data_IF_055541508267
#
_entry.id   IF_055541508267
#
_cell.length_a   1.000
_cell.length_b   1.000
_cell.length_c   1.000
_cell.angle_alpha   90.00
_cell.angle_beta   90.00
_cell.angle_gamma   90.00
#
_symmetry.space_group_name_H-M   'P 1'
#
loop_
_entity.id
_entity.type
_entity.pdbx_description
1 polymer ?
#
# COMPACT_ATOMS: atom_id res chain seq x y z
N UNK A 1 13.18 -9.61 1.76
CA UNK A 1 13.48 -9.19 0.03
C UNK A 1 13.47 -10.67 -0.71
N UNK A 2 14.40 -11.36 0.27
CA UNK A 2 14.72 -12.98 -0.71
C UNK A 2 13.42 -14.29 -0.21
N UNK A 3 12.44 -13.71 -0.24
CA UNK A 3 11.46 -14.64 -1.07
C UNK A 3 10.41 -14.31 -1.25
N UNK A 4 10.54 -13.15 -2.26
CA UNK A 4 9.73 -12.44 -3.21
C UNK A 4 10.50 -12.01 -4.49
N UNK A 5 10.86 -12.96 -5.46
CA UNK A 5 11.36 -12.41 -6.96
C UNK A 5 11.42 -13.63 -7.86
N UNK A 6 10.35 -14.19 -8.51
CA UNK A 6 10.88 -14.09 -10.14
C UNK A 6 10.30 -12.55 -10.56
N UNK A 7 11.53 -11.33 -10.93
CA UNK A 7 10.73 -10.26 -11.61
C UNK A 7 11.45 -10.72 -13.22
N UNK A 8 10.07 -10.31 -14.02
CA UNK A 8 10.05 -9.87 -15.31
C UNK A 8 9.82 -8.74 -16.06
N UNK A 9 11.05 -8.39 -16.73
CA UNK A 9 10.86 -6.58 -17.06
C UNK A 9 11.02 -5.87 -16.21
N UNK A 10 11.59 -5.94 -14.85
CA UNK A 10 11.58 -5.16 -13.95
C UNK A 10 12.56 -4.07 -13.95
N UNK A 11 14.00 -4.22 -14.92
CA UNK A 11 15.06 -3.06 -14.71
C UNK A 11 14.97 -1.45 -14.68
N UNK A 12 13.97 -1.38 -15.48
CA UNK A 12 13.68 0.29 -15.22
C UNK A 12 13.54 0.51 -14.09
N UNK A 13 12.15 -0.29 -13.71
CA UNK A 13 10.93 -0.06 -12.66
C UNK A 13 12.29 -0.19 -11.36
N UNK A 14 13.11 -1.06 -11.43
CA UNK A 14 13.99 -1.41 -10.18
C UNK A 14 14.67 -0.04 -9.74
N UNK A 15 15.47 0.37 -11.28
CA UNK A 15 16.01 1.75 -10.68
C UNK A 15 15.83 2.87 -10.49
N UNK A 16 14.14 3.31 -10.27
CA UNK A 16 13.19 4.48 -10.19
C UNK A 16 12.18 4.25 -8.90
N UNK A 17 12.57 2.84 -8.13
CA UNK A 17 11.64 2.79 -6.78
C UNK A 17 12.32 3.04 -5.52
N UNK A 18 11.33 3.70 -4.72
CA UNK A 18 11.85 3.79 -3.60
C UNK A 18 11.23 2.67 -2.65
N UNK A 19 12.00 1.60 -2.17
CA UNK A 19 11.54 0.40 -1.44
C UNK A 19 10.81 1.31 0.21
N UNK A 20 9.78 1.06 0.44
CA UNK A 20 9.41 1.49 1.62
C UNK A 20 9.37 0.19 2.82
N UNK A 21 10.70 0.36 3.42
CA UNK A 21 10.40 -0.99 4.86
C UNK A 21 11.09 -0.11 5.66
N UNK A 22 10.69 -1.11 6.90
CA UNK A 22 10.66 -1.09 8.39
C UNK A 22 10.28 0.41 8.75
N UNK A 23 9.47 0.77 8.02
CA UNK A 23 7.97 2.44 8.69
C UNK A 23 7.56 1.36 9.86
N UNK A 24 7.25 2.29 10.97
CA UNK A 24 6.47 2.18 12.14
C UNK A 24 6.03 3.35 12.68
N UNK A 25 4.93 3.47 13.16
CA UNK A 25 4.38 4.52 14.15
C UNK A 25 5.18 3.88 15.82
N UNK A 26 5.92 5.01 16.63
CA UNK A 26 6.14 4.36 17.71
C UNK A 26 5.05 4.39 19.03
N UNK A 27 5.35 3.69 19.97
CA UNK A 27 4.03 3.89 20.70
C UNK A 27 3.31 4.78 21.56
N UNK A 28 4.03 5.32 21.37
CA UNK A 28 3.51 6.84 21.94
C UNK A 28 2.61 7.55 20.57
N UNK A 29 2.84 7.16 19.85
CA UNK A 29 2.13 8.12 18.68
C UNK A 29 1.31 7.01 18.29
N UNK A 30 0.65 6.05 18.65
CA UNK A 30 -0.52 5.29 18.11
C UNK A 30 -1.44 5.46 18.56
N UNK A 31 -2.41 5.42 17.80
CA UNK A 31 -3.74 6.10 17.98
C UNK A 31 -4.96 6.10 19.46
N UNK A 32 -4.35 4.23 19.92
CA UNK A 32 -4.53 3.95 21.21
C UNK A 32 -4.00 4.79 22.62
N UNK A 33 -3.13 5.22 22.47
CA UNK A 33 -2.39 6.02 23.37
C UNK A 33 -2.14 7.43 23.26
N UNK A 34 -1.86 7.83 22.10
CA UNK A 34 -1.80 9.47 21.66
C UNK A 34 -3.00 10.55 21.67
N UNK A 35 -4.63 10.02 21.31
CA UNK A 35 -5.42 10.93 21.14
C UNK A 35 -5.56 11.02 19.68
N UNK A 36 -5.85 12.48 19.51
CA UNK A 36 -5.68 13.06 18.46
C UNK A 36 -4.23 13.01 17.16
N UNK A 37 -3.36 13.16 18.31
CA UNK A 37 -1.94 12.93 17.38
C UNK A 37 -1.79 11.67 17.09
N UNK A 38 -2.45 10.81 17.45
CA UNK A 38 -1.66 9.52 16.76
C UNK A 38 -2.41 9.65 15.11
N UNK A 39 -3.61 10.08 15.05
CA UNK A 39 -4.38 9.99 14.01
C UNK A 39 -3.70 11.01 12.65
N UNK A 40 -2.51 11.64 13.09
CA UNK A 40 -1.78 11.91 12.41
C UNK A 40 -0.66 11.54 11.62
N UNK A 41 -0.15 11.02 12.37
CA UNK A 41 1.28 9.87 12.76
C UNK A 41 1.40 9.21 10.89
N UNK A 42 0.65 8.82 10.54
CA UNK A 42 0.90 7.82 9.69
C UNK A 42 0.68 9.02 8.14
N UNK A 43 -0.07 9.74 8.52
CA UNK A 43 -0.06 10.82 7.18
C UNK A 43 0.81 11.62 7.05
N UNK A 44 1.80 11.76 8.23
CA UNK A 44 3.44 12.88 8.14
C UNK A 44 4.33 11.37 7.61
N UNK A 45 3.87 10.69 7.31
CA UNK A 45 4.75 9.47 6.75
C UNK A 45 4.54 9.84 5.39
N UNK A 46 3.19 10.12 4.77
CA UNK A 46 2.66 10.26 3.51
C UNK A 46 3.65 11.34 2.99
N UNK A 47 3.48 12.65 3.98
CA UNK A 47 3.96 13.94 3.70
C UNK A 47 5.37 13.72 3.19
N UNK A 48 6.45 13.01 3.92
CA UNK A 48 7.63 12.70 4.07
C UNK A 48 8.11 12.06 2.50
N UNK A 49 7.18 10.68 2.11
CA UNK A 49 7.44 10.53 0.64
C UNK A 49 7.00 11.34 -0.04
N UNK A 50 5.94 12.33 0.19
CA UNK A 50 5.45 13.24 -1.23
C UNK A 50 6.85 14.02 -0.88
N UNK A 51 7.29 14.55 -0.02
CA UNK A 51 8.36 15.57 -0.16
C UNK A 51 9.55 14.69 -0.94
N UNK A 52 10.10 13.51 -0.40
CA UNK A 52 11.20 12.79 -1.80
C UNK A 52 10.54 12.56 -2.77
N UNK A 53 9.51 12.19 -3.71
CA UNK A 53 9.16 13.00 -4.88
C UNK A 53 9.45 14.00 -5.31
N UNK A 54 9.74 15.28 -4.79
CA UNK A 54 9.64 16.61 -5.26
C UNK A 54 11.66 16.16 -5.01
N UNK A 55 12.03 16.52 -4.06
CA UNK A 55 13.62 16.05 -4.39
C UNK A 55 13.95 15.10 -4.87
N UNK A 56 13.38 13.93 -5.26
CA UNK A 56 14.21 12.65 -6.28
C UNK A 56 13.72 12.50 -7.32
N UNK A 57 13.10 13.73 -8.74
CA UNK A 57 12.13 13.35 -9.55
C UNK A 57 12.24 12.32 -10.07
N UNK A 58 13.50 11.88 -10.45
CA UNK A 58 13.57 10.09 -11.06
C UNK A 58 12.87 9.25 -10.20
N UNK A 59 12.23 9.44 -8.51
CA UNK A 59 11.45 8.46 -8.20
C UNK A 59 9.90 8.43 -8.79
N UNK A 60 9.99 7.33 -9.32
CA UNK A 60 8.55 6.84 -10.03
C UNK A 60 7.92 5.72 -9.64
N UNK A 61 8.11 5.03 -8.83
CA UNK A 61 7.54 4.21 -8.12
C UNK A 61 7.74 4.05 -6.86
N UNK A 62 6.67 3.63 -5.57
CA UNK A 62 6.86 3.21 -4.23
C UNK A 62 6.90 1.47 -4.26
N UNK A 63 7.44 0.71 -3.92
CA UNK A 63 7.07 -0.43 -3.61
C UNK A 63 7.63 -0.45 -2.02
N UNK A 64 6.41 -1.77 -1.47
CA UNK A 64 6.43 -1.54 0.02
C UNK A 64 5.81 -3.25 0.05
N UNK A 65 5.51 -3.48 1.48
CA UNK A 65 5.03 -4.68 2.17
C UNK A 65 4.01 -4.34 3.29
N UNK A 66 2.73 -4.78 2.55
CA UNK A 66 1.80 -4.56 4.29
C UNK A 66 1.65 -6.19 4.59
N UNK A 67 1.94 -5.94 6.00
CA UNK A 67 2.06 -6.68 6.84
C UNK A 67 0.96 -7.10 7.60
N UNK A 68 0.57 -8.07 7.69
CA UNK A 68 -0.47 -9.18 8.78
C UNK A 68 0.09 -9.95 9.44
N UNK A 69 -0.19 -9.55 10.77
CA UNK A 69 0.08 -10.54 11.98
C UNK A 69 -0.67 -12.30 11.90
N UNK A 70 -0.11 -13.44 12.52
CA UNK A 70 -0.94 -14.50 12.55
C UNK A 70 -2.10 -14.86 13.48
N UNK A 71 -1.63 -13.44 14.54
CA UNK A 71 -3.08 -13.46 15.43
C UNK A 71 -4.02 -12.75 14.65
N UNK A 72 -3.62 -12.23 13.78
CA UNK A 72 -5.70 -11.60 12.74
C UNK A 72 -6.40 -12.32 12.20
N UNK A 73 -7.17 -12.56 12.50
CA UNK A 73 -8.53 -13.22 12.12
C UNK A 73 -8.36 -13.73 10.79
N UNK A 74 -7.86 -15.18 10.60
CA UNK A 74 -8.12 -16.02 9.41
C UNK A 74 -9.07 -15.37 8.62
N UNK A 75 -10.22 -15.74 8.46
CA UNK A 75 -11.00 -15.46 7.75
C UNK A 75 -10.79 -14.18 7.57
N UNK A 76 -10.85 -12.91 8.33
CA UNK A 76 -10.77 -11.58 7.83
C UNK A 76 -9.40 -11.41 7.34
N UNK A 77 -8.46 -12.00 7.51
CA UNK A 77 -7.17 -11.72 6.84
C UNK A 77 -7.87 -12.24 5.42
N UNK A 78 -8.25 -13.47 5.02
CA UNK A 78 -8.57 -13.97 3.85
C UNK A 78 -9.73 -12.96 2.91
N UNK A 79 -10.62 -12.42 3.16
CA UNK A 79 -11.29 -11.50 3.10
C UNK A 79 -10.58 -10.50 2.24
N UNK A 80 -9.72 -10.14 3.32
CA UNK A 80 -8.90 -8.62 3.08
C UNK A 80 -7.78 -8.86 1.51
N UNK A 81 -7.33 -10.39 1.46
CA UNK A 81 -6.01 -10.82 0.79
C UNK A 81 -7.20 -10.93 -0.85
N UNK A 82 -8.57 -11.73 -0.67
CA UNK A 82 -9.38 -12.10 -1.79
C UNK A 82 -9.70 -10.47 -2.30
N UNK A 83 -10.06 -9.77 -1.60
CA UNK A 83 -10.10 -8.24 -2.40
C UNK A 83 -9.50 -7.30 -3.28
N UNK A 84 -8.28 -7.67 -2.30
CA UNK A 84 -7.11 -7.13 -2.44
C UNK A 84 -6.45 -7.41 -4.03
N UNK A 85 -6.48 -8.93 -4.34
CA UNK A 85 -6.32 -9.74 -5.19
C UNK A 85 -7.39 -9.56 -6.66
N UNK A 86 -8.61 -9.14 -6.39
CA UNK A 86 -9.67 -9.02 -7.45
C UNK A 86 -9.30 -7.51 -7.69
N UNK A 87 -9.31 -6.22 -6.91
CA UNK A 87 -9.33 -5.14 -7.63
C UNK A 87 -7.68 -4.26 -7.57
N UNK A 88 -7.10 -4.98 -7.29
CA UNK A 88 -5.59 -4.61 -7.19
C UNK A 88 -4.28 -5.85 -8.10
N UNK A 89 -4.91 -6.94 -7.89
CA UNK A 89 -4.02 -8.01 -8.51
C UNK A 89 -3.05 -7.47 -9.35
N UNK A 90 -1.83 -8.18 -9.68
CA UNK A 90 -1.01 -8.14 -10.78
C UNK A 90 -1.17 -8.71 -11.64
N UNK A 91 -2.22 -8.28 -12.99
CA UNK A 91 -2.27 -8.94 -14.04
C UNK A 91 -1.18 -9.41 -14.81
N UNK A 92 -0.14 -8.91 -15.08
CA UNK A 92 1.22 -9.36 -15.36
C UNK A 92 2.40 -9.84 -15.10
N UNK A 93 1.79 -10.54 -13.89
CA UNK A 93 2.68 -11.35 -13.22
C UNK A 93 4.36 -10.48 -12.96
N UNK A 94 4.38 -9.72 -12.55
CA UNK A 94 5.84 -9.21 -12.52
C UNK A 94 6.71 -9.44 -11.59
N UNK A 95 5.94 -9.74 -10.01
CA UNK A 95 6.55 -10.44 -8.77
C UNK A 95 5.55 -11.76 -8.97
N UNK A 96 6.24 -12.80 -8.69
CA UNK A 96 5.28 -13.86 -7.93
C UNK A 96 5.81 -13.96 -6.66
N UNK A 97 5.27 -14.40 -5.61
CA UNK A 97 5.62 -15.12 -4.39
C UNK A 97 6.60 -16.76 -4.67
N UNK A 98 7.75 -17.16 -4.10
CA UNK A 98 7.88 -18.45 -4.67
C UNK A 98 7.18 -19.41 -4.21
N UNK A 99 6.65 -18.86 -2.66
CA UNK A 99 5.84 -20.02 -1.72
C UNK A 99 4.80 -18.89 -1.26
N UNK A 100 3.52 -18.62 -2.13
CA UNK A 100 2.52 -17.93 -2.10
C UNK A 100 1.62 -18.31 -0.66
N UNK A 101 1.15 -17.60 0.00
CA UNK A 101 -0.07 -18.12 1.15
C UNK A 101 -0.99 -18.57 0.56
N UNK A 102 -1.91 -19.57 0.87
CA UNK A 102 -2.95 -20.08 0.55
C UNK A 102 -3.89 -19.21 1.32
N UNK A 103 -5.21 -19.49 0.65
CA UNK A 103 -6.44 -18.68 1.14
C UNK A 103 -6.79 -20.05 1.99
N UNK A 104 -7.22 -20.11 3.27
CA UNK A 104 -7.96 -21.29 3.88
C UNK A 104 -9.55 -21.55 3.68
N UNK A 105 -10.34 -19.70 3.99
CA UNK A 105 -11.53 -19.42 3.42
C UNK A 105 -12.44 -19.93 1.76
N UNK A 106 -13.35 -20.57 2.14
CA UNK A 106 -14.44 -21.22 1.05
C UNK A 106 -13.97 -20.32 -0.08
N UNK A 107 -13.33 -20.48 -1.41
CA UNK A 107 -13.74 -19.29 -2.43
C UNK A 107 -15.23 -18.81 -3.41
N UNK A 108 -15.74 -20.07 -3.57
CA UNK A 108 -17.00 -19.97 -3.64
C UNK A 108 -17.97 -18.56 -2.81
N UNK A 109 -17.71 -18.93 -1.32
CA UNK A 109 -18.18 -18.02 -0.47
C UNK A 109 -17.74 -16.77 -0.24
N UNK A 110 -16.51 -16.51 -0.98
CA UNK A 110 -15.91 -15.09 -1.29
C UNK A 110 -16.17 -14.40 -2.68
N UNK A 111 -15.95 -15.49 -3.27
CA UNK A 111 -16.78 -15.11 -4.85
C UNK A 111 -18.43 -14.54 -4.57
N UNK A 112 -18.97 -14.77 -3.74
CA UNK A 112 -20.61 -14.53 -3.83
C UNK A 112 -20.25 -13.17 -2.95
N UNK A 113 -19.52 -13.31 -2.06
CA UNK A 113 -19.34 -12.35 -0.98
C UNK A 113 -18.50 -10.63 -1.98
N UNK A 114 -18.15 -10.70 -3.00
CA UNK A 114 -17.73 -9.72 -3.35
C UNK A 114 -17.77 -10.31 -4.82
N UNK A 115 -18.96 -9.64 -5.35
CA UNK A 115 -19.68 -10.03 -6.46
C UNK A 115 -19.67 -9.30 -7.34
N UNK A 116 -19.91 -7.87 -6.76
CA UNK A 116 -19.98 -6.50 -7.49
C UNK A 116 -18.55 -6.09 -8.65
N UNK A 117 -18.85 -5.66 -9.44
CA UNK A 117 -17.77 -4.88 -10.10
C UNK A 117 -17.47 -3.50 -9.71
N UNK A 118 -17.63 -3.27 -8.89
CA UNK A 118 -17.63 -1.81 -8.22
C UNK A 118 -16.42 -2.01 -6.96
N UNK A 119 -15.88 -1.53 -6.92
CA UNK A 119 -14.40 -1.19 -5.79
C UNK A 119 -15.34 -0.80 -4.02
N UNK A 120 -15.61 -0.20 -4.54
CA UNK A 120 -16.51 0.86 -3.68
C UNK A 120 -17.61 0.31 -2.73
N UNK A 121 -18.64 -0.82 -3.60
CA UNK A 121 -18.97 -1.72 -2.89
C UNK A 121 -18.82 -3.05 -2.31
N UNK A 122 -17.43 -3.40 -3.11
CA UNK A 122 -16.70 -4.48 -2.06
C UNK A 122 -16.68 -4.22 -1.25
N UNK A 123 -15.98 -2.80 -0.89
CA UNK A 123 -15.01 -2.22 0.03
C UNK A 123 -16.38 -2.33 1.15
N UNK A 124 -17.46 -1.56 1.01
CA UNK A 124 -17.94 -1.24 2.14
C UNK A 124 -18.74 -2.68 2.80
N UNK A 125 -18.76 -4.15 1.79
CA UNK A 125 -19.06 -5.13 2.15
C UNK A 125 -17.78 -5.32 2.79
N UNK A 126 -16.72 -5.56 2.53
CA UNK A 126 -15.36 -5.84 3.46
C UNK A 126 -15.37 -5.11 4.83
N UNK A 127 -15.42 -3.86 5.04
CA UNK A 127 -15.40 -3.51 6.14
C UNK A 127 -16.58 -4.05 6.75
N UNK A 128 -17.50 -4.53 6.72
CA UNK A 128 -19.11 -4.49 7.46
C UNK A 128 -17.98 -6.09 7.81
N UNK A 129 -18.10 -7.06 7.20
CA UNK A 129 -17.96 -8.43 7.16
C UNK A 129 -16.22 -8.45 8.21
N UNK A 130 -15.42 -7.36 8.44
CA UNK A 130 -14.41 -7.70 9.00
C UNK A 130 -14.56 -7.54 10.46
N UNK A 131 -15.52 -6.15 10.26
CA UNK A 131 -16.14 -5.59 11.83
C UNK A 131 -16.97 -6.47 12.79
N UNK A 132 -17.74 -7.36 11.72
CA UNK A 132 -18.61 -8.29 11.83
C UNK A 132 -17.91 -9.21 12.74
N UNK A 133 -16.63 -9.64 12.72
CA UNK A 133 -15.85 -10.27 13.29
C UNK A 133 -14.79 -10.07 14.46
N UNK A 134 -15.50 -8.82 14.85
CA UNK A 134 -14.47 -7.68 15.96
C UNK A 134 -12.80 -6.84 15.32
N UNK A 135 -12.59 -7.39 14.26
CA UNK A 135 -11.72 -6.99 13.83
C UNK A 135 -11.52 -5.22 12.97
N UNK A 136 -10.51 -4.80 12.38
CA UNK A 136 -10.78 -3.19 11.49
C UNK A 136 -9.20 -3.88 10.85
N UNK A 137 -10.04 -3.68 9.36
CA UNK A 137 -8.74 -3.61 8.06
C UNK A 137 -7.51 -2.91 8.96
N UNK A 138 -6.83 -3.73 8.81
CA UNK A 138 -5.33 -2.87 9.36
C UNK A 138 -5.04 -1.26 8.59
N UNK A 139 -5.06 -0.41 9.33
CA UNK A 139 -4.86 1.16 8.63
C UNK A 139 -3.95 1.73 7.39
N UNK A 140 -2.96 0.40 7.60
CA UNK A 140 -2.02 0.44 6.57
C UNK A 140 -2.61 0.06 5.28
N UNK A 141 -2.99 -0.80 5.36
CA UNK A 141 -4.11 -1.67 3.87
C UNK A 141 -4.82 -0.27 3.75
N UNK A 142 -5.58 0.19 4.41
CA UNK A 142 -6.74 1.41 3.93
C UNK A 142 -5.49 2.71 3.44
N UNK A 143 -4.61 2.83 3.95
CA UNK A 143 -3.70 4.13 3.39
C UNK A 143 -3.26 3.69 2.10
N UNK A 144 -2.94 2.36 1.52
CA UNK A 144 -2.36 2.02 0.56
C UNK A 144 -3.34 1.97 -0.71
N UNK A 145 -4.97 1.67 -0.51
CA UNK A 145 -6.00 1.58 -1.43
C UNK A 145 -6.14 2.96 -1.81
N UNK A 146 -6.27 3.63 -0.52
CA UNK A 146 -6.63 5.09 -0.70
C UNK A 146 -5.65 6.21 -1.47
N UNK A 147 -4.32 5.89 -1.43
CA UNK A 147 -3.30 6.18 -2.70
C UNK A 147 -3.50 6.38 -3.83
N UNK A 148 -3.44 5.26 -4.40
CA UNK A 148 -3.62 4.82 -5.88
C UNK A 148 -4.64 3.79 -6.36
N UNK A 149 -5.39 3.72 -7.45
CA UNK A 149 -6.67 2.92 -7.68
C UNK A 149 -6.01 2.35 -8.87
N UNK A 150 -4.38 2.70 -8.83
CA UNK A 150 -3.93 1.72 -10.09
C UNK A 150 -2.76 1.27 -9.35
N UNK A 151 -2.62 0.77 -8.17
CA UNK A 151 -2.00 0.26 -7.25
C UNK A 151 -1.93 -1.30 -7.38
N UNK A 152 -0.97 -1.74 -7.18
CA UNK A 152 -0.67 -3.32 -7.93
C UNK A 152 0.01 -4.31 -6.70
N UNK A 153 -0.77 -5.32 -6.71
CA UNK A 153 -0.79 -6.22 -5.24
C UNK A 153 -0.36 -7.53 -5.53
N UNK A 154 1.04 -8.06 -5.57
CA UNK A 154 2.00 -9.18 -5.85
C UNK A 154 1.57 -10.63 -5.45
N UNK A 155 0.93 -10.65 -4.80
CA UNK A 155 0.41 -11.70 -4.17
C UNK A 155 1.28 -11.59 -2.53
N UNK A 156 0.81 -12.95 -1.57
CA UNK A 156 1.58 -12.94 -0.17
C UNK A 156 2.20 -13.66 -0.03
N UNK A 157 3.42 -13.72 0.87
CA UNK A 157 3.95 -14.93 1.48
C UNK A 157 4.35 -14.29 3.09
N UNK A 158 4.41 -15.90 3.26
CA UNK A 158 4.91 -15.86 5.24
C UNK A 158 6.72 -15.16 5.15
N UNK A 159 6.96 -14.78 5.93
CA UNK A 159 8.00 -14.44 6.17
C UNK A 159 9.03 -14.93 7.66
N UNK A 160 9.11 -16.08 7.72
CA UNK A 160 9.93 -16.99 8.85
C UNK A 160 10.52 -16.14 9.21
N UNK A 161 11.41 -15.40 8.63
CA UNK A 161 12.45 -14.71 9.30
C UNK A 161 12.28 -13.30 9.99
N UNK A 162 11.19 -12.99 10.41
CA UNK A 162 10.62 -12.04 11.31
C UNK A 162 9.41 -12.19 11.43
N UNK A 163 8.81 -12.85 12.36
CA UNK A 163 7.86 -13.55 13.07
C UNK A 163 6.79 -14.24 12.75
N UNK A 164 7.18 -14.88 11.40
CA UNK A 164 6.04 -15.78 10.63
C UNK A 164 4.66 -14.94 10.02
N UNK A 165 5.13 -13.58 10.06
CA UNK A 165 4.22 -12.54 9.49
C UNK A 165 3.54 -13.03 7.79
N UNK A 166 2.92 -12.01 7.56
CA UNK A 166 2.05 -12.63 6.34
C UNK A 166 2.26 -11.32 5.35
N UNK A 167 3.02 -11.28 4.56
CA UNK A 167 3.95 -9.96 3.85
C UNK A 167 3.08 -9.92 2.72
N UNK A 168 2.40 -9.12 1.93
CA UNK A 168 2.03 -8.87 0.33
C UNK A 168 3.02 -7.67 0.31
N UNK A 169 3.29 -7.77 -0.88
CA UNK A 169 3.98 -6.97 -1.85
C UNK A 169 3.13 -6.02 -2.36
N UNK A 170 3.86 -5.06 -2.50
CA UNK A 170 2.78 -3.67 -3.38
C UNK A 170 3.59 -3.08 -4.07
N UNK A 171 3.29 -2.12 -5.31
CA UNK A 171 3.75 -1.25 -5.96
C UNK A 171 2.26 -0.33 -6.42
N UNK A 172 2.89 1.05 -6.21
CA UNK A 172 2.47 2.16 -6.41
C UNK A 172 3.18 2.99 -7.56
N UNK A 173 2.58 3.65 -8.35
CA UNK A 173 3.00 4.27 -9.65
C UNK A 173 2.72 6.15 -9.20
N UNK A 174 3.84 6.85 -9.10
CA UNK A 174 4.12 8.43 -8.19
C UNK A 174 2.84 9.13 -9.42
N UNK A 175 2.82 9.05 -10.36
CA UNK A 175 2.06 9.84 -11.02
C UNK A 175 0.78 9.26 -11.25
N UNK A 176 0.06 8.27 -10.75
CA UNK A 176 -1.27 7.41 -10.39
C UNK A 176 -1.80 7.76 -9.17
N UNK A 177 -0.73 8.34 -8.48
CA UNK A 177 -1.85 8.85 -6.46
C UNK A 177 -2.33 9.66 -7.37
N UNK A 178 -3.76 9.72 -6.27
CA UNK A 178 -4.88 10.50 -6.44
C UNK A 178 -4.57 11.97 -6.41
N UNK A 179 -5.51 12.72 -6.70
CA UNK A 179 -5.32 14.30 -7.35
C UNK A 179 -5.56 14.87 -5.56
N UNK A 180 -6.34 14.34 -4.72
CA UNK A 180 -6.26 14.78 -3.40
C UNK A 180 -5.46 14.54 -2.41
N UNK A 181 -4.61 13.10 -2.72
CA UNK A 181 -3.62 12.91 -2.02
C UNK A 181 -2.34 13.39 -2.66
N UNK A 182 -2.02 13.61 -3.83
CA UNK A 182 -1.05 14.84 -4.38
C UNK A 182 -0.99 16.03 -4.11
N UNK A 183 -2.39 16.59 -4.16
CA UNK A 183 -2.63 17.92 -3.76
C UNK A 183 -2.01 17.62 -1.65
N UNK A 184 -2.48 17.04 -0.87
CA UNK A 184 -2.12 17.29 0.36
C UNK A 184 -0.74 16.75 0.38
N UNK A 185 0.09 15.93 -0.08
CA UNK A 185 1.21 15.33 0.18
C UNK A 185 2.50 15.52 -0.11
N UNK A 186 2.25 16.52 -1.05
CA UNK A 186 3.12 17.03 -2.57
C UNK A 186 3.05 18.24 -2.41
N UNK A 187 1.99 18.77 -3.31
CA UNK A 187 1.98 20.29 -3.35
C UNK A 187 2.00 21.50 -2.09
N UNK A 188 1.24 20.60 -0.91
CA UNK A 188 1.97 21.17 0.55
C UNK A 188 3.38 21.44 0.60
N UNK A 189 3.99 20.26 0.68
CA UNK A 189 5.44 20.53 0.52
C UNK A 189 6.15 21.45 -0.18
N UNK A 190 5.40 21.61 -1.76
CA UNK A 190 5.89 22.49 -2.67
C UNK A 190 5.86 24.10 -2.10
N UNK A 191 4.55 24.00 -1.72
CA UNK A 191 4.27 25.43 -1.26
C UNK A 191 5.32 26.11 0.00
N UNK A 192 5.35 24.91 0.71
CA UNK A 192 5.78 25.55 2.25
C UNK A 192 7.46 25.68 1.60
N UNK A 193 8.16 24.83 0.90
CA UNK A 193 9.58 24.99 0.24
C UNK A 193 9.45 25.11 -0.89
N UNK A 194 9.35 26.22 -1.59
CA UNK A 194 9.53 26.55 -2.93
C UNK A 194 11.03 26.22 -3.41
N UNK A 195 11.70 26.54 -2.91
CA UNK A 195 13.33 26.28 -3.03
C UNK A 195 13.94 24.76 -3.58
N UNK A 196 12.78 23.80 -2.69
CA UNK A 196 13.39 22.71 -3.25
C UNK A 196 12.90 22.26 -4.86
N UNK A 197 11.95 23.21 -5.88
CA UNK A 197 11.81 22.89 -7.18
C UNK A 197 13.56 23.41 -7.77
N UNK A 198 14.15 24.47 -7.15
CA UNK A 198 15.55 24.84 -7.80
C UNK A 198 16.57 24.05 -8.33
N UNK A 199 16.62 22.75 -6.60
CA UNK A 199 17.07 21.79 -7.28
C UNK A 199 17.22 20.70 -8.04
N UNK A 200 15.73 21.19 -8.45
CA UNK A 200 15.30 20.12 -9.67
C UNK A 200 14.89 20.63 -11.35
N UNK A 201 15.54 21.84 -11.74
CA UNK A 201 14.89 22.38 -12.80
C UNK A 201 15.86 21.63 -13.69
N UNK A 202 15.10 20.52 -14.19
CA UNK A 202 15.63 19.28 -15.22
C UNK A 202 13.98 18.46 -15.33
N UNK A 203 12.78 19.08 -15.62
CA UNK A 203 11.50 17.98 -15.30
C UNK A 203 10.97 17.67 -14.64
N UNK A 204 10.35 17.93 -14.24
CA UNK A 204 8.94 17.33 -13.01
C UNK A 204 7.68 17.27 -13.97
N UNK A 205 7.49 16.14 -14.14
CA UNK A 205 6.35 15.37 -14.99
C UNK A 205 5.06 15.47 -13.94
N UNK A 206 5.32 15.71 -12.71
CA UNK A 206 3.90 15.83 -11.97
C UNK A 206 2.71 17.32 -12.15
N UNK A 207 3.61 18.18 -11.95
CA UNK A 207 3.47 19.51 -11.88
C UNK A 207 2.96 20.25 -13.23
N UNK A 208 3.22 19.74 -14.30
CA UNK A 208 2.84 20.37 -15.61
C UNK A 208 1.42 19.67 -16.57
N UNK A 209 -0.04 19.47 -15.62
CA UNK A 209 -1.19 18.98 -16.07
C UNK A 209 -1.90 20.12 -15.06
#
# INVERSE_FOLDING_TARGET
>A
IRYLVRSRGLGDVYKRQVELGRSFVTLEYQSTRAGSKGLFALDNLWDGLGALTVIKPNVKYFFGKMTMYPSYHRQGRDMILYFLNKHFGDKDKLITPMKPLEIETDKKMLENLFCYDSFKEDYKILNTEVRKLGYNIPPLVNAYMSLSPTMRMFGTAINYGFGDVEETGILIAVNEILEDKRVRHIESFVKQHPEALKITSGAHPILTK
#
